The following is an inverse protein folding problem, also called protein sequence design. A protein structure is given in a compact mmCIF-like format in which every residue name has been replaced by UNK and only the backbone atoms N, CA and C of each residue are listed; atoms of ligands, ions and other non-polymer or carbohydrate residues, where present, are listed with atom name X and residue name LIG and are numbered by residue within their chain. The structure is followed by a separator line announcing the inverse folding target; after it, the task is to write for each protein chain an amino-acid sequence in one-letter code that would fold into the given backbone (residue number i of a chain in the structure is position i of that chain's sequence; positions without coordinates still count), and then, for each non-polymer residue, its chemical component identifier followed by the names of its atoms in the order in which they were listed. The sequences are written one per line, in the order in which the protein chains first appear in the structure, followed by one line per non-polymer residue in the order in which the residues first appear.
data_IF_699011832843
#
_entry.id   IF_699011832843
#
_cell.length_a   1.000
_cell.length_b   1.000
_cell.length_c   1.000
_cell.angle_alpha   90.00
_cell.angle_beta   90.00
_cell.angle_gamma   90.00
#
_symmetry.space_group_name_H-M   'P 1'
#
loop_
_entity.id
_entity.type
_entity.pdbx_description
1 polymer ?
#
# COMPACT_ATOMS: atom_id res chain seq x y z
N UNK A 1 -0.98 -6.62 22.01
CA UNK A 1 -1.66 -5.48 21.34
C UNK A 1 -2.28 -5.58 19.80
N UNK A 2 -3.21 -6.12 19.62
CA UNK A 2 -3.76 -5.81 17.72
C UNK A 2 -3.04 -4.87 17.08
N UNK A 3 -2.15 -5.44 16.14
CA UNK A 3 -2.14 -4.17 14.76
C UNK A 3 -3.52 -3.89 14.34
N UNK A 4 -4.08 -2.76 14.25
CA UNK A 4 -5.28 -2.43 13.03
C UNK A 4 -4.08 -1.42 12.16
N UNK A 5 -4.25 -2.39 10.81
CA UNK A 5 -4.38 -1.64 9.22
C UNK A 5 -5.08 -0.89 9.13
N UNK A 6 -4.82 0.70 8.37
CA UNK A 6 -6.27 1.39 7.61
C UNK A 6 -6.39 0.26 6.36
N UNK A 7 -6.82 -0.55 6.83
CA UNK A 7 -7.64 -1.69 5.38
C UNK A 7 -8.66 -0.97 4.43
N UNK A 8 -7.93 0.43 4.13
CA UNK A 8 -8.77 0.95 2.88
C UNK A 8 -8.13 0.57 1.49
N UNK A 9 -8.36 -0.74 1.75
CA UNK A 9 -7.90 -1.35 0.19
C UNK A 9 -9.69 -1.35 -0.67
N UNK A 10 -9.37 -1.19 -2.13
CA UNK A 10 -10.35 -0.57 -3.08
C UNK A 10 -11.74 -1.74 -2.97
N UNK A 11 -11.54 -2.70 -2.55
CA UNK A 11 -12.02 -3.88 -2.35
C UNK A 11 -13.21 -3.71 -1.16
N UNK A 12 -12.75 -3.16 -0.26
CA UNK A 12 -13.60 -3.08 1.28
C UNK A 12 -14.88 -1.62 1.01
N UNK A 13 -16.13 -2.47 0.37
CA UNK A 13 -16.94 -1.53 0.33
C UNK A 13 -18.24 -1.80 1.42
N UNK A 14 -19.21 -1.33 1.15
CA UNK A 14 -20.10 -1.16 2.10
C UNK A 14 -20.59 -2.64 2.76
N UNK A 15 -20.89 -2.53 1.71
CA UNK A 15 -21.80 -4.58 1.95
C UNK A 15 -20.78 -5.65 2.43
N UNK A 16 -19.32 -5.85 2.25
CA UNK A 16 -18.23 -6.75 2.68
C UNK A 16 -18.06 -5.95 4.22
N UNK A 17 -18.51 -4.36 4.58
CA UNK A 17 -18.58 -3.69 6.02
C UNK A 17 -20.23 -4.41 6.34
N UNK A 18 -20.55 -4.73 5.74
CA UNK A 18 -21.93 -5.30 6.62
C UNK A 18 -22.55 -6.59 6.66
N UNK A 19 -21.72 -7.42 5.76
CA UNK A 19 -21.52 -8.64 5.73
C UNK A 19 -20.56 -9.10 7.33
N UNK A 20 -19.42 -8.45 7.78
CA UNK A 20 -18.54 -8.32 8.75
C UNK A 20 -19.32 -8.01 9.99
N UNK A 21 -20.61 -7.46 10.04
CA UNK A 21 -21.05 -6.95 10.94
C UNK A 21 -22.16 -8.26 11.44
N UNK A 22 -22.20 -8.86 10.22
CA UNK A 22 -23.39 -9.85 10.19
C UNK A 22 -22.59 -10.98 10.42
N UNK A 23 -21.51 -11.14 10.54
CA UNK A 23 -21.22 -12.46 10.62
C UNK A 23 -20.56 -12.19 12.12
N UNK A 24 -20.11 -11.47 12.84
CA UNK A 24 -20.35 -11.22 14.58
C UNK A 24 -21.41 -11.18 14.87
N UNK A 25 -22.92 -10.37 14.25
CA UNK A 25 -23.98 -11.21 15.12
C UNK A 25 -24.56 -12.38 14.99
N UNK A 26 -23.89 -13.14 13.75
CA UNK A 26 -24.07 -14.73 13.46
C UNK A 26 -23.13 -15.34 14.86
N UNK A 27 -22.03 -14.90 15.52
CA UNK A 27 -21.09 -16.02 15.78
C UNK A 27 -21.56 -15.62 17.17
N UNK A 28 -22.09 -14.31 17.95
CA UNK A 28 -22.21 -14.08 18.76
C UNK A 28 -23.61 -15.13 19.46
N UNK A 29 -24.64 -14.83 18.54
CA UNK A 29 -25.97 -15.70 18.62
C UNK A 29 -25.33 -17.07 18.54
N UNK A 30 -24.09 -17.54 18.29
CA UNK A 30 -23.71 -18.95 18.21
C UNK A 30 -24.71 -20.06 17.17
N UNK A 31 -25.27 -19.44 16.42
CA UNK A 31 -26.00 -19.77 15.21
C UNK A 31 -25.03 -20.05 14.54
N UNK A 32 -25.01 -21.57 14.04
CA UNK A 32 -23.63 -22.21 13.24
C UNK A 32 -23.87 -22.03 11.62
N UNK A 33 -25.34 -22.29 11.26
CA UNK A 33 -25.86 -22.08 9.92
C UNK A 33 -26.02 -20.57 9.68
N UNK A 34 -26.22 -20.19 10.13
CA UNK A 34 -26.16 -18.27 10.12
C UNK A 34 -24.54 -18.16 9.77
N UNK A 35 -23.81 -18.33 10.30
CA UNK A 35 -22.29 -18.09 10.51
C UNK A 35 -21.72 -18.66 9.24
N UNK A 36 -22.34 -19.95 8.68
CA UNK A 36 -21.95 -20.51 8.01
C UNK A 36 -21.92 -20.51 6.07
N UNK A 37 -23.41 -19.50 6.31
CA UNK A 37 -23.78 -18.63 5.37
C UNK A 37 -23.12 -17.39 5.22
N UNK A 38 -23.51 -16.81 6.15
CA UNK A 38 -22.30 -15.16 5.98
C UNK A 38 -21.25 -15.32 5.91
N UNK A 39 -20.02 -16.32 6.19
CA UNK A 39 -18.94 -16.55 5.11
C UNK A 39 -18.88 -16.75 3.90
N UNK A 40 -20.06 -17.58 3.49
CA UNK A 40 -19.94 -18.03 2.04
C UNK A 40 -20.19 -16.96 1.47
N UNK A 41 -21.27 -15.62 1.85
CA UNK A 41 -21.35 -14.70 1.09
C UNK A 41 -20.64 -13.65 1.64
N UNK A 42 -19.81 -13.46 2.52
CA UNK A 42 -18.40 -12.56 2.55
C UNK A 42 -17.28 -13.06 1.42
N UNK A 43 -17.69 -14.12 1.55
CA UNK A 43 -16.05 -15.29 0.99
C UNK A 43 -16.15 -14.56 -0.63
N UNK A 44 -17.74 -14.56 -1.54
CA UNK A 44 -18.01 -14.92 -2.39
C UNK A 44 -17.61 -13.24 -2.86
N UNK A 45 -18.23 -11.96 -1.84
CA UNK A 45 -18.91 -10.81 -2.57
C UNK A 45 -16.71 -9.78 -2.21
N UNK A 46 -16.07 -10.76 -1.54
CA UNK A 46 -14.71 -10.56 -1.82
C UNK A 46 -13.54 -10.56 -3.24
N UNK A 47 -14.53 -11.88 -3.30
CA UNK A 47 -13.81 -12.53 -4.49
C UNK A 47 -14.16 -11.53 -5.82
N UNK A 48 -15.72 -11.06 -5.88
CA UNK A 48 -16.35 -10.03 -6.80
C UNK A 48 -15.67 -8.43 -6.49
N UNK A 49 -15.77 -8.29 -5.33
CA UNK A 49 -14.93 -6.66 -5.70
C UNK A 49 -13.36 -6.83 -5.72
N UNK A 50 -12.29 -8.00 -5.57
CA UNK A 50 -11.42 -8.09 -5.97
C UNK A 50 -11.12 -8.23 -7.71
N UNK A 51 -12.43 -9.10 -8.44
CA UNK A 51 -12.37 -9.51 -9.12
C UNK A 51 -12.41 -8.06 -10.05
N UNK A 52 -13.85 -7.24 -9.42
CA UNK A 52 -14.18 -5.75 -10.19
C UNK A 52 -12.62 -4.66 -10.72
N UNK A 53 -12.15 -4.66 -8.86
CA UNK A 53 -10.85 -3.91 -9.48
C UNK A 53 -9.96 -4.26 -10.43
N UNK A 54 -9.81 -5.70 -10.29
CA UNK A 54 -8.77 -5.92 -11.29
C UNK A 54 -9.34 -5.78 -12.72
N UNK A 55 -10.34 -6.14 -13.30
CA UNK A 55 -11.22 -5.09 -14.53
C UNK A 55 -10.55 -4.12 -14.98
N UNK A 56 -11.13 -3.18 -13.83
CA UNK A 56 -11.15 -1.96 -13.92
C UNK A 56 -9.37 -1.58 -13.76
N UNK A 57 -8.59 -2.08 -13.34
CA UNK A 57 -6.97 -1.94 -13.90
C UNK A 57 -6.75 -2.63 -15.54
N UNK A 58 -7.36 -3.59 -15.64
CA UNK A 58 -7.36 -4.10 -17.08
C UNK A 58 -7.29 -3.09 -18.32
N UNK A 59 -8.74 -2.24 -18.17
CA UNK A 59 -9.59 -1.66 -19.01
C UNK A 59 -8.30 -0.49 -18.80
N UNK A 60 -7.87 0.12 -17.29
CA UNK A 60 -7.17 1.61 -17.86
C UNK A 60 -5.61 1.04 -18.17
N UNK A 61 -5.35 -0.29 -18.96
CA UNK A 61 -4.18 -0.58 -19.36
C UNK A 61 -4.49 -0.86 -21.13
N UNK A 62 -5.56 -1.14 -21.55
CA UNK A 62 -6.24 -1.57 -22.24
C UNK A 62 -6.43 0.17 -23.20
N UNK A 63 -6.80 0.88 -22.26
CA UNK A 63 -6.70 2.08 -22.76
C UNK A 63 -5.65 3.03 -22.61
N UNK A 64 -4.45 2.76 -22.89
CA UNK A 64 -2.90 2.60 -22.82
C UNK A 64 -2.68 3.77 -21.38
N UNK A 65 -3.54 4.20 -20.53
CA UNK A 65 -3.34 5.03 -19.27
C UNK A 65 -2.55 4.02 -18.02
N UNK A 66 -1.32 4.11 -18.55
CA UNK A 66 -0.38 3.72 -17.32
C UNK A 66 -0.18 4.69 -16.10
N UNK A 67 -0.13 5.85 -16.30
CA UNK A 67 -0.19 6.25 -15.03
C UNK A 67 -1.60 6.33 -14.24
N UNK A 68 -2.76 5.70 -14.52
CA UNK A 68 -3.72 5.06 -13.65
C UNK A 68 -3.59 3.88 -13.43
N UNK A 69 -3.15 3.05 -14.09
CA UNK A 69 -2.60 1.46 -13.45
C UNK A 69 -1.84 1.86 -12.36
N UNK A 70 -0.03 2.51 -12.86
CA UNK A 70 0.10 3.09 -11.51
C UNK A 70 -0.14 3.14 -9.92
N UNK A 71 -0.86 4.33 -10.32
CA UNK A 71 -2.04 4.77 -9.23
C UNK A 71 -2.38 3.78 -8.55
N UNK A 72 -3.41 2.60 -9.29
CA UNK A 72 -4.22 1.47 -8.80
C UNK A 72 -3.27 0.70 -8.02
N UNK A 73 -1.84 0.59 -8.74
CA UNK A 73 -1.23 -0.35 -7.69
C UNK A 73 -0.49 0.27 -6.63
N UNK A 74 -0.03 1.50 -7.21
CA UNK A 74 0.20 2.04 -5.55
C UNK A 74 -0.69 2.19 -4.04
N UNK A 75 -2.07 2.47 -4.48
CA UNK A 75 -2.97 2.21 -3.61
C UNK A 75 -3.02 1.17 -2.91
N UNK A 76 -2.78 -0.05 -4.08
CA UNK A 76 -2.93 -1.62 -3.16
C UNK A 76 -1.83 -2.29 -2.81
N UNK A 77 -0.41 -1.39 -3.02
CA UNK A 77 0.60 -2.66 -2.26
C UNK A 77 1.32 -1.55 -1.01
N UNK A 78 0.29 -0.32 -0.71
CA UNK A 78 0.71 0.69 0.22
C UNK A 78 1.66 1.31 0.04
N UNK A 79 2.45 1.22 -1.16
CA UNK A 79 3.87 1.87 -1.35
C UNK A 79 3.36 3.82 -0.76
N UNK A 80 4.37 3.93 0.36
CA UNK A 80 4.45 5.04 0.87
C UNK A 80 5.34 5.68 -0.04
N UNK A 81 5.56 7.19 -0.68
CA UNK A 81 6.97 7.40 -1.43
C UNK A 81 8.02 7.99 -0.12
N UNK A 82 9.00 7.21 0.20
CA UNK A 82 9.91 7.96 1.51
C UNK A 82 9.93 9.19 1.73
N UNK A 83 9.73 10.15 2.56
CA UNK A 83 9.84 11.48 2.68
C UNK A 83 10.77 11.87 1.79
N UNK A 84 10.62 12.82 1.14
CA UNK A 84 11.77 13.59 0.30
C UNK A 84 12.66 14.08 1.44
N UNK A 85 14.14 13.21 1.33
CA UNK A 85 14.97 14.19 2.53
C UNK A 85 15.54 15.01 1.66
N UNK A 86 15.93 16.34 2.57
CA UNK A 86 16.48 17.14 1.29
C UNK A 86 17.62 16.93 1.25
N UNK A 87 17.44 16.45 -0.62
CA UNK A 87 19.18 16.58 -1.26
C UNK A 87 20.42 17.52 -0.55
N UNK A 88 21.23 16.93 0.02
CA UNK A 88 22.28 17.54 0.84
C UNK A 88 22.64 18.38 0.29
N UNK A 89 22.17 19.27 1.89
CA UNK A 89 22.76 20.81 1.57
C UNK A 89 24.21 20.72 0.61
N UNK A 90 24.48 22.33 0.06
CA UNK A 90 25.59 22.47 -1.08
C UNK A 90 26.84 22.23 -0.55
N UNK A 91 26.96 22.79 1.00
CA UNK A 91 27.78 23.14 2.09
C UNK A 91 28.04 21.97 2.16
N UNK A 92 27.33 20.75 2.59
CA UNK A 92 28.32 19.42 2.87
C UNK A 92 29.23 18.53 1.59
N UNK A 93 28.72 18.79 0.42
CA UNK A 93 29.33 18.60 -0.62
C UNK A 93 31.04 19.32 -0.94
N UNK A 94 31.06 20.82 -0.50
CA UNK A 94 31.81 21.06 -0.41
C UNK A 94 33.18 21.38 0.38
N UNK A 95 32.42 20.51 1.73
CA UNK A 95 33.28 20.18 2.60
C UNK A 95 33.81 18.82 2.50
N UNK A 96 33.23 17.98 1.99
CA UNK A 96 34.13 16.54 1.51
C UNK A 96 35.11 17.30 0.43
N UNK A 97 35.08 18.12 -0.61
CA UNK A 97 35.90 17.77 -1.52
C UNK A 97 36.97 18.78 -1.17
N UNK A 98 36.90 19.82 0.05
CA UNK A 98 38.04 20.16 0.43
C UNK A 98 39.22 19.14 1.84
N UNK A 99 38.10 18.71 1.87
CA UNK A 99 38.75 17.74 2.93
C UNK A 99 39.83 16.61 2.17
N UNK A 100 39.14 16.21 1.02
CA UNK A 100 40.21 15.25 0.33
C UNK A 100 41.08 16.08 -0.57
N UNK A 101 41.43 17.35 -0.86
CA UNK A 101 42.52 18.20 -1.03
C UNK A 101 43.40 18.66 -0.04
N UNK A 102 43.16 18.53 1.30
CA UNK A 102 43.96 18.50 2.33
C UNK A 102 44.63 17.67 2.60
N UNK A 103 44.42 16.16 2.27
CA UNK A 103 45.11 14.85 2.13
C UNK A 103 46.18 14.60 1.23
N UNK A 104 45.87 15.17 0.13
CA UNK A 104 47.04 15.08 -0.98
C UNK A 104 48.21 16.00 -0.68
N UNK A 105 47.90 16.70 0.18
CA UNK A 105 49.14 18.07 0.16
C UNK A 105 49.58 17.36 0.72
N UNK A 106 49.97 16.14 1.97
CA UNK A 106 50.38 16.35 3.21
C UNK A 106 51.28 14.98 2.38
N UNK A 107 51.09 14.78 1.76
CA UNK A 107 52.38 13.50 0.95
C UNK A 107 53.13 13.76 0.36
N UNK A 108 53.14 14.83 -0.27
CA UNK A 108 54.29 15.56 -0.99
C UNK A 108 55.72 15.96 -0.59
N UNK A 109 55.28 16.18 0.80
CA UNK A 109 56.62 16.73 1.55
C UNK A 109 57.19 16.14 2.75
N UNK A 110 57.52 14.45 2.45
CA UNK A 110 58.14 12.92 3.24
C UNK A 110 59.09 13.51 2.66
#
# INVERSE_FOLDING_TARGET
MVRCFSNNKPWMNIEIKALLKEKKRAFLSKDKQALKEVQRRLRLSIRTAKARYKNRMEEQLSQQNVAGVWRSLKTISGFKTPPVQPVGDPQHRLNYVASKSRNQRSEMTG
#
